data_IF_335872285221
#
_entry.id   IF_335872285221
#
_cell.length_a   1.000
_cell.length_b   1.000
_cell.length_c   1.000
_cell.angle_alpha   90.00
_cell.angle_beta   90.00
_cell.angle_gamma   90.00
#
_symmetry.space_group_name_H-M   'P 1'
#
loop_
_entity.id
_entity.type
_entity.pdbx_description
1 polymer ?
#
# COMPACT_ATOMS: atom_id res chain seq x y z
N UNK A 1 -8.53 6.86 -11.08
CA UNK A 1 -9.55 5.99 -10.55
C UNK A 1 -9.04 5.22 -9.15
N UNK A 2 -8.35 4.28 -9.46
CA UNK A 2 -6.87 3.38 -7.97
C UNK A 2 -6.20 4.36 -7.35
N UNK A 3 -5.64 5.64 -7.52
CA UNK A 3 -5.10 6.45 -6.36
C UNK A 3 -5.73 7.17 -5.97
N UNK A 4 -7.14 7.63 -5.98
CA UNK A 4 -8.12 8.24 -5.14
C UNK A 4 -8.73 7.11 -3.71
N UNK A 5 -8.78 5.77 -4.12
CA UNK A 5 -8.95 4.80 -3.40
C UNK A 5 -7.77 4.81 -2.57
N UNK A 6 -6.97 4.60 -2.88
CA UNK A 6 -5.79 4.48 -1.87
C UNK A 6 -5.78 5.45 -0.96
N UNK A 7 -5.90 6.69 -1.39
CA UNK A 7 -5.77 8.24 -0.81
C UNK A 7 -6.77 8.16 0.52
N UNK A 8 -8.04 6.91 0.38
CA UNK A 8 -8.45 6.75 1.93
C UNK A 8 -8.46 5.85 2.37
N UNK A 9 -7.48 5.10 2.49
CA UNK A 9 -6.78 4.13 3.02
C UNK A 9 -6.17 4.49 3.95
N UNK A 10 -6.01 4.48 5.44
CA UNK A 10 -5.54 4.73 6.92
C UNK A 10 -4.01 4.23 6.74
N UNK A 11 -3.38 2.90 6.12
CA UNK A 11 -2.30 2.72 6.44
C UNK A 11 -1.20 3.73 5.49
N UNK A 12 -0.18 3.86 5.71
CA UNK A 12 1.29 4.75 4.91
C UNK A 12 2.31 3.95 4.99
N UNK A 13 2.72 2.45 5.65
CA UNK A 13 3.78 1.71 6.15
C UNK A 13 3.48 -0.05 5.32
N UNK A 14 4.26 -0.22 4.67
CA UNK A 14 3.89 -1.46 3.90
C UNK A 14 5.12 -2.24 3.72
N UNK A 15 5.38 -3.58 4.30
CA UNK A 15 6.41 -4.49 3.65
C UNK A 15 6.38 -4.48 1.82
N UNK A 16 7.90 -4.36 1.53
CA UNK A 16 8.17 -4.45 0.10
C UNK A 16 9.50 -5.82 -0.01
N UNK A 17 8.79 -7.27 -0.23
CA UNK A 17 9.56 -8.17 -0.49
C UNK A 17 10.02 -8.21 -1.80
N UNK A 18 11.65 -8.39 -1.63
CA UNK A 18 12.53 -8.70 -2.66
C UNK A 18 12.81 -10.23 -3.04
N UNK A 19 12.59 -11.14 -3.95
CA UNK A 19 13.01 -12.44 -3.98
C UNK A 19 12.86 -12.70 -5.17
N UNK A 20 13.87 -13.99 -5.72
CA UNK A 20 14.19 -15.00 -6.61
C UNK A 20 13.35 -15.75 -6.80
N UNK A 21 12.32 -15.52 -8.08
CA UNK A 21 11.75 -16.87 -7.94
C UNK A 21 12.30 -17.60 -8.64
N UNK A 22 12.03 -19.14 -8.15
CA UNK A 22 13.02 -20.15 -9.46
C UNK A 22 12.02 -20.86 -9.81
N UNK A 23 11.07 -21.87 -9.30
CA UNK A 23 9.94 -22.26 -10.05
C UNK A 23 8.00 -21.59 -9.99
N UNK A 24 7.24 -20.99 -10.83
CA UNK A 24 6.21 -21.11 -10.97
C UNK A 24 5.09 -22.05 -11.89
N UNK A 25 3.75 -22.05 -11.51
CA UNK A 25 2.99 -22.62 -11.95
C UNK A 25 1.65 -22.10 -12.69
N UNK A 26 1.24 -22.83 -13.82
CA UNK A 26 -0.01 -21.84 -14.65
C UNK A 26 -0.99 -22.11 -13.03
N UNK A 27 -1.71 -21.47 -12.84
CA UNK A 27 -2.91 -21.57 -11.81
C UNK A 27 -4.47 -22.47 -12.68
N UNK A 28 -4.43 -22.18 -13.83
CA UNK A 28 -5.18 -22.57 -14.33
C UNK A 28 -5.06 -24.31 -14.73
N UNK A 29 -3.60 -24.73 -15.29
CA UNK A 29 -4.06 -25.75 -15.30
C UNK A 29 -2.58 -26.93 -14.56
N UNK A 30 -1.28 -26.15 -13.60
CA UNK A 30 -0.71 -26.46 -12.98
C UNK A 30 0.57 -26.68 -14.07
N UNK A 31 0.37 -26.71 -14.94
CA UNK A 31 2.04 -26.38 -15.99
C UNK A 31 3.21 -25.56 -15.49
N UNK A 32 3.98 -26.10 -15.13
CA UNK A 32 5.31 -25.44 -14.76
C UNK A 32 5.64 -24.66 -15.91
N UNK A 33 5.72 -23.33 -15.17
CA UNK A 33 6.15 -22.34 -17.21
C UNK A 33 7.75 -22.16 -17.09
N UNK A 34 7.96 -22.23 -17.74
CA UNK A 34 9.35 -21.70 -18.09
C UNK A 34 9.59 -21.80 -19.98
N UNK A 35 10.80 -20.85 -20.07
CA UNK A 35 11.26 -20.16 -21.41
C UNK A 35 10.51 -21.54 -22.51
N UNK A 36 10.78 -22.78 -22.11
CA UNK A 36 10.70 -23.79 -23.03
C UNK A 36 9.10 -24.40 -23.08
N UNK A 37 8.59 -24.77 -21.72
CA UNK A 37 7.03 -25.21 -21.94
C UNK A 37 6.36 -23.95 -21.16
N UNK A 38 5.44 -23.74 -22.13
CA UNK A 38 4.56 -22.68 -22.04
C UNK A 38 3.13 -23.36 -22.25
N UNK A 39 2.16 -23.63 -21.60
CA UNK A 39 0.97 -24.56 -21.68
C UNK A 39 -0.10 -23.69 -22.42
N UNK A 40 0.09 -22.48 -23.14
CA UNK A 40 -0.64 -21.71 -24.09
C UNK A 40 -1.48 -20.29 -23.15
N UNK A 41 -2.30 -20.57 -21.82
CA UNK A 41 -3.13 -19.70 -21.05
C UNK A 41 -2.21 -18.54 -20.73
N UNK A 42 -2.58 -17.83 -21.24
CA UNK A 42 -2.33 -16.15 -21.37
C UNK A 42 -2.49 -15.61 -19.54
N UNK A 43 -1.63 -15.17 -19.28
CA UNK A 43 -2.20 -14.36 -17.88
C UNK A 43 -2.87 -12.85 -17.92
N UNK A 44 -3.25 -12.93 -16.55
CA UNK A 44 -4.63 -12.26 -16.55
C UNK A 44 -5.84 -12.55 -17.62
N UNK A 45 -6.11 -13.69 -18.65
CA UNK A 45 -7.41 -14.24 -19.07
C UNK A 45 -8.00 -15.38 -18.08
N UNK A 46 -9.42 -15.33 -18.35
CA UNK A 46 -10.06 -16.04 -17.66
C UNK A 46 -10.37 -16.95 -18.48
N UNK A 47 -10.08 -18.56 -17.92
CA UNK A 47 -10.70 -19.60 -18.20
C UNK A 47 -11.62 -20.42 -17.41
N UNK A 48 -12.66 -20.52 -18.01
CA UNK A 48 -14.01 -21.26 -17.22
C UNK A 48 -14.35 -20.54 -16.09
N UNK A 49 -13.83 -19.22 -15.98
CA UNK A 49 -13.98 -18.70 -14.39
C UNK A 49 -12.78 -18.72 -13.63
N UNK A 50 -12.00 -19.13 -14.10
CA UNK A 50 -11.12 -18.92 -13.15
C UNK A 50 -9.72 -18.43 -14.09
N UNK A 51 -8.83 -17.18 -13.60
CA UNK A 51 -8.36 -16.09 -13.52
C UNK A 51 -6.59 -16.85 -14.13
N UNK A 52 -6.00 -16.73 -14.97
CA UNK A 52 -4.76 -16.90 -14.87
C UNK A 52 -3.54 -16.38 -14.50
N UNK A 53 -3.14 -16.72 -13.39
CA UNK A 53 -1.67 -16.09 -12.80
C UNK A 53 -0.99 -17.28 -12.53
N UNK A 54 0.49 -16.64 -12.37
CA UNK A 54 1.42 -17.80 -12.12
C UNK A 54 1.30 -17.77 -10.44
N UNK A 55 1.50 -19.50 -9.95
CA UNK A 55 1.27 -19.84 -8.72
C UNK A 55 2.71 -19.65 -8.38
N UNK A 56 3.22 -19.04 -7.59
CA UNK A 56 4.91 -19.50 -7.32
C UNK A 56 4.94 -20.35 -6.47
N UNK A 57 5.85 -21.21 -6.79
CA UNK A 57 5.84 -22.79 -5.81
C UNK A 57 7.11 -22.81 -4.86
N UNK A 58 8.31 -22.07 -5.58
CA UNK A 58 9.79 -22.06 -4.92
C UNK A 58 10.32 -20.34 -5.40
N UNK A 59 11.10 -20.35 -4.14
CA UNK A 59 11.69 -18.63 -4.19
C UNK A 59 12.05 -18.81 -3.26
N UNK A 60 12.95 -17.69 -3.18
CA UNK A 60 14.15 -17.57 -2.70
C UNK A 60 14.37 -15.49 -1.74
N UNK A 61 13.95 -15.66 -0.63
CA UNK A 61 13.86 -14.50 -0.38
C UNK A 61 14.73 -13.47 0.20
N UNK A 62 15.44 -12.29 -0.25
CA UNK A 62 16.73 -11.76 -0.54
C UNK A 62 16.52 -10.74 0.95
N UNK A 63 14.97 -9.89 0.77
CA UNK A 63 15.15 -8.86 1.78
C UNK A 63 13.49 -8.50 1.79
N UNK A 64 13.31 -7.92 3.29
CA UNK A 64 11.83 -7.59 3.60
C UNK A 64 11.76 -6.28 3.63
N UNK A 65 11.78 -5.17 2.98
CA UNK A 65 11.84 -4.15 3.31
C UNK A 65 10.91 -2.83 3.91
N UNK A 66 10.55 -2.02 4.98
CA UNK A 66 9.75 -1.32 5.41
C UNK A 66 9.42 -0.03 4.15
N UNK A 67 8.61 0.19 3.76
CA UNK A 67 8.52 0.98 2.66
C UNK A 67 7.11 2.08 2.69
N UNK A 68 7.40 3.01 2.25
CA UNK A 68 5.76 4.03 1.80
C UNK A 68 5.16 3.98 1.07
N UNK A 69 5.92 3.16 -0.15
CA UNK A 69 5.32 2.83 -1.74
C UNK A 69 5.75 1.84 -2.13
N UNK A 70 5.15 0.66 -1.70
CA UNK A 70 5.21 -0.42 -2.37
C UNK A 70 4.69 -0.79 -3.61
N UNK A 71 5.04 -1.65 -4.62
CA UNK A 71 4.56 -2.46 -5.45
C UNK A 71 2.84 -3.13 -5.14
N UNK A 72 3.30 -4.08 -3.74
CA UNK A 72 2.38 -4.78 -3.28
C UNK A 72 1.72 -4.13 -1.97
N UNK A 73 0.39 -3.21 -2.61
CA UNK A 73 -0.39 -2.52 -1.53
C UNK A 73 -0.77 -3.37 -0.50
N UNK A 74 -0.85 -4.39 -0.61
CA UNK A 74 -1.64 -5.48 0.61
C UNK A 74 -0.64 -5.91 1.51
N UNK A 75 0.81 -5.63 1.41
CA UNK A 75 1.57 -6.22 2.35
C UNK A 75 1.44 -5.16 3.90
N UNK A 76 0.09 -5.23 4.36
CA UNK A 76 -0.31 -4.10 5.64
C UNK A 76 0.69 -4.43 7.15
N UNK A 77 1.25 -3.88 7.78
CA UNK A 77 1.34 -4.61 9.07
C UNK A 77 0.48 -4.17 10.24
N UNK A 78 -0.04 -5.19 10.89
CA UNK A 78 -1.04 -5.02 11.75
C UNK A 78 -0.99 -5.71 13.36
N UNK A 79 -1.23 -4.94 14.09
CA UNK A 79 -1.15 -5.28 15.56
C UNK A 79 -1.26 -7.04 16.06
N UNK A 80 -0.44 -7.95 16.48
CA UNK A 80 -0.98 -8.97 16.84
C UNK A 80 -3.07 -9.16 17.06
N UNK A 81 -3.21 -8.30 17.37
CA UNK A 81 -4.71 -8.82 18.01
C UNK A 81 -5.85 -7.82 17.16
N UNK A 82 -5.36 -7.53 15.86
CA UNK A 82 -5.88 -7.72 14.42
C UNK A 82 -4.87 -5.92 13.91
N UNK A 83 -6.73 -5.74 12.61
CA UNK A 83 -6.59 -4.49 12.20
C UNK A 83 -7.40 -3.30 12.81
N UNK A 84 -6.40 -2.44 13.54
CA UNK A 84 -6.92 -1.10 14.56
C UNK A 84 -6.73 0.23 14.02
N UNK A 85 -7.02 -0.06 12.47
CA UNK A 85 -6.95 1.43 11.35
C UNK A 85 -8.08 1.81 11.27
N UNK A 86 -8.43 3.22 11.53
CA UNK A 86 -9.43 4.07 11.49
C UNK A 86 -10.16 4.10 10.03
N UNK A 87 -11.03 3.36 9.48
CA UNK A 87 -11.45 3.32 8.10
C UNK A 87 -12.74 4.59 7.81
N UNK A 88 -12.82 5.20 8.71
CA UNK A 88 -14.08 6.12 8.70
C UNK A 88 -13.99 6.83 7.56
N UNK A 89 -12.90 7.53 6.71
CA UNK A 89 -13.28 7.99 5.64
C UNK A 89 -13.36 7.36 4.71
N UNK A 90 -12.58 6.09 4.14
CA UNK A 90 -13.75 5.08 3.42
C UNK A 90 -14.77 5.22 3.49
N UNK A 91 -15.41 4.56 4.40
CA UNK A 91 -16.70 4.55 5.27
C UNK A 91 -17.76 5.69 4.15
N UNK A 92 -17.26 6.61 5.19
CA UNK A 92 -17.67 7.83 4.56
C UNK A 92 -18.18 8.36 2.90
N UNK A 93 -17.08 7.98 2.47
CA UNK A 93 -17.00 7.56 0.60
C UNK A 93 -18.32 6.70 0.24
N UNK A 94 -17.81 5.71 0.38
CA UNK A 94 -18.30 4.32 -0.04
C UNK A 94 -19.76 4.66 0.25
N UNK A 95 -20.88 5.40 1.40
CA UNK A 95 -22.14 5.78 1.47
C UNK A 95 -22.54 6.41 0.04
N UNK A 96 -21.50 7.16 -0.68
CA UNK A 96 -22.36 8.47 -1.62
C UNK A 96 -21.86 7.54 -3.15
N UNK A 97 -20.82 6.21 -3.35
CA UNK A 97 -20.93 5.53 -4.23
C UNK A 97 -21.37 4.69 -4.61
N UNK A 98 -22.52 4.75 -5.77
CA UNK A 98 -23.65 3.88 -6.66
C UNK A 98 -23.02 2.41 -6.95
N UNK A 99 -21.17 2.70 -7.55
CA UNK A 99 -20.99 1.55 -8.44
C UNK A 99 -19.47 1.37 -7.78
N UNK A 100 -19.10 0.11 -7.78
CA UNK A 100 -17.52 -0.37 -7.53
C UNK A 100 -16.59 0.99 -8.78
N UNK A 101 -17.30 0.75 -9.83
CA UNK A 101 -16.70 1.63 -10.97
C UNK A 101 -16.67 3.00 -11.30
N UNK A 102 -17.87 3.66 -10.06
CA UNK A 102 -17.78 5.04 -9.84
C UNK A 102 -16.93 6.13 -10.50
N UNK A 103 -16.54 7.05 -11.28
CA UNK A 103 -15.27 7.94 -10.73
C UNK A 103 -15.84 8.72 -9.86
N UNK A 104 -14.54 8.96 -8.90
CA UNK A 104 -14.86 10.18 -8.25
C UNK A 104 -13.34 10.53 -7.99
N UNK A 105 -12.86 12.20 -7.46
CA UNK A 105 -11.73 12.82 -7.48
C UNK A 105 -12.25 13.31 -5.53
N UNK A 106 -10.89 12.87 -4.97
CA UNK A 106 -10.61 13.29 -3.98
C UNK A 106 -9.20 14.48 -3.81
N UNK A 107 -9.83 15.95 -2.87
CA UNK A 107 -8.66 16.57 -2.77
C UNK A 107 -8.04 16.71 -1.17
N UNK A 108 -6.74 16.60 -1.63
CA UNK A 108 -5.88 16.24 -0.52
C UNK A 108 -4.77 17.88 -0.40
N UNK A 109 -5.04 18.09 1.10
CA UNK A 109 -4.35 19.68 1.07
C UNK A 109 -3.59 19.29 2.87
N UNK A 110 -2.74 20.12 2.66
CA UNK A 110 -2.22 20.46 4.01
C UNK A 110 -2.50 21.41 4.90
N UNK A 111 -2.95 21.58 6.02
CA UNK A 111 -2.69 22.44 7.27
C UNK A 111 -1.83 22.26 8.38
N UNK A 112 -1.14 23.26 8.78
CA UNK A 112 -0.78 23.43 10.30
C UNK A 112 -1.69 23.27 11.15
N UNK A 113 -0.93 21.96 11.54
CA UNK A 113 -1.88 21.39 13.06
C UNK A 113 -1.91 21.93 14.65
N UNK A 114 0.08 21.60 14.32
CA UNK A 114 0.22 22.45 15.61
C UNK A 114 1.77 23.39 15.64
N UNK A 115 1.88 24.60 16.59
CA UNK A 115 2.93 25.15 16.15
C UNK A 115 4.05 23.95 17.10
N UNK A 116 5.65 24.26 16.47
CA UNK A 116 6.91 23.47 17.33
C UNK A 116 6.50 23.75 18.61
N UNK A 117 7.06 22.81 19.84
CA UNK A 117 6.74 23.19 21.01
C UNK A 117 7.87 23.19 22.14
N UNK A 118 8.87 22.94 21.12
CA UNK A 118 10.44 22.32 21.41
C UNK A 118 10.83 20.84 22.49
N UNK A 119 9.21 20.77 22.74
CA UNK A 119 9.51 19.23 23.40
C UNK A 119 10.11 17.88 22.93
N UNK A 120 9.63 17.98 21.43
CA UNK A 120 9.96 16.60 20.69
C UNK A 120 11.26 17.01 20.17
N UNK A 121 11.88 15.50 20.16
CA UNK A 121 13.33 15.71 19.83
C UNK A 121 13.44 15.33 18.27
N UNK A 122 14.60 16.17 17.70
CA UNK A 122 15.17 15.90 16.19
C UNK A 122 15.06 14.81 15.53
N UNK A 123 15.82 13.83 16.33
CA UNK A 123 15.76 12.40 15.79
C UNK A 123 14.45 11.52 16.43
N UNK A 124 13.53 11.65 16.74
CA UNK A 124 12.56 11.36 16.83
C UNK A 124 11.61 11.08 15.36
N UNK A 125 10.90 10.17 15.24
CA UNK A 125 9.87 9.84 13.91
C UNK A 125 8.85 11.27 13.85
N UNK A 126 9.12 11.77 12.83
CA UNK A 126 7.76 13.10 12.88
C UNK A 126 6.20 12.77 12.82
N UNK A 127 5.70 13.57 14.03
CA UNK A 127 4.13 13.45 14.50
C UNK A 127 3.80 13.90 13.23
N UNK A 128 4.01 14.16 12.12
CA UNK A 128 2.95 14.13 11.07
C UNK A 128 2.13 13.25 11.08
N UNK A 129 2.92 12.06 11.18
CA UNK A 129 2.14 10.72 10.22
C UNK A 129 1.97 10.52 8.95
N UNK A 130 2.52 11.66 8.44
CA UNK A 130 3.04 11.74 6.83
C UNK A 130 4.17 10.66 6.33
N UNK A 131 5.10 10.43 6.85
CA UNK A 131 6.11 9.96 6.78
C UNK A 131 7.25 9.41 8.17
N UNK A 132 7.94 8.26 7.55
CA UNK A 132 8.58 7.91 8.95
C UNK A 132 9.95 8.38 8.77
N UNK A 133 9.87 9.38 7.90
CA UNK A 133 11.09 10.37 8.44
C UNK A 133 11.32 10.54 10.15
N UNK A 134 12.76 11.22 10.66
CA UNK A 134 12.74 12.12 11.26
C UNK A 134 12.34 13.16 11.33
N UNK A 135 12.19 13.44 12.59
CA UNK A 135 11.06 15.09 12.72
C UNK A 135 12.16 16.03 12.10
N UNK A 136 13.84 16.11 12.18
CA UNK A 136 14.60 17.28 11.58
C UNK A 136 14.44 17.00 10.21
N UNK A 137 14.17 15.95 9.20
CA UNK A 137 14.33 16.09 7.90
C UNK A 137 12.73 15.86 7.82
N UNK A 138 11.96 16.48 8.26
CA UNK A 138 10.67 16.27 7.50
C UNK A 138 9.61 18.00 8.02
N UNK A 139 8.99 17.78 9.49
CA UNK A 139 8.18 19.08 9.36
C UNK A 139 9.31 20.07 10.40
N UNK A 140 10.49 19.79 10.86
CA UNK A 140 10.88 20.44 11.79
C UNK A 140 11.43 21.79 10.99
N UNK A 141 11.87 21.50 9.37
CA UNK A 141 12.49 22.59 8.84
C UNK A 141 11.20 23.76 8.21
N UNK A 142 10.01 23.54 8.72
CA UNK A 142 9.08 23.86 8.70
C UNK A 142 8.69 25.00 9.34
N UNK A 143 7.22 25.88 9.59
CA UNK A 143 7.22 26.79 10.36
C UNK A 143 6.16 25.78 11.51
N UNK A 144 5.85 25.08 11.36
CA UNK A 144 5.17 23.93 12.16
C UNK A 144 4.89 22.72 11.92
N UNK A 145 4.46 21.54 12.75
CA UNK A 145 3.89 20.59 12.24
C UNK A 145 2.43 20.18 11.50
N UNK A 146 2.42 19.81 10.45
CA UNK A 146 1.47 19.88 9.37
C UNK A 146 1.02 18.39 9.15
N UNK A 147 -0.55 18.78 9.11
CA UNK A 147 -1.15 17.11 8.71
C UNK A 147 -1.35 17.20 7.17
N UNK A 148 -2.14 16.38 6.83
CA UNK A 148 -2.76 15.92 5.75
C UNK A 148 -4.64 15.79 6.30
N UNK A 149 -5.26 16.70 5.42
CA UNK A 149 -6.28 16.61 5.61
C UNK A 149 -7.14 15.47 4.06
N UNK A 150 -8.31 15.40 3.75
CA UNK A 150 -8.78 14.90 2.50
C UNK A 150 -10.41 15.76 2.32
N UNK A 151 -10.84 15.90 1.55
CA UNK A 151 -11.80 16.34 0.94
C UNK A 151 -11.92 15.47 0.07
#
# INVERSE_FOLDING_TARGET
MVCNWQALFPYKIFGSSREIIKEVKCSVCNTTRSFINDCGHVKNKLYNGVLCFDEVIDFELITYDIVSNPVNKCSVFFSNDGDHYNYSTLISVVKYIQSPHQIFNITTWRFKAKEHDGVLSPENICPCGDSLKKYADCCLPRNGIYKKHID
#
